data_IF_545635877569
#
_entry.id   IF_545635877569
#
_cell.length_a   1.000
_cell.length_b   1.000
_cell.length_c   1.000
_cell.angle_alpha   90.00
_cell.angle_beta   90.00
_cell.angle_gamma   90.00
#
_symmetry.space_group_name_H-M   'P 1'
#
loop_
_entity.id
_entity.type
_entity.pdbx_description
1 polymer ?
#
# COMPACT_ATOMS: atom_id res chain seq x y z
N UNK A 1 5.16 -22.69 17.26
CA UNK A 1 6.30 -23.44 18.34
C UNK A 1 6.21 -22.56 19.28
N UNK A 2 6.43 -22.97 20.62
CA UNK A 2 6.95 -22.22 21.77
C UNK A 2 8.48 -22.41 21.95
N UNK A 3 9.06 -21.32 21.80
CA UNK A 3 10.07 -21.08 22.51
C UNK A 3 10.67 -20.73 23.66
N UNK A 4 11.60 -21.25 24.16
CA UNK A 4 12.07 -21.12 25.40
C UNK A 4 12.52 -20.04 25.68
N UNK A 5 11.65 -19.30 26.95
CA UNK A 5 12.32 -17.95 27.38
C UNK A 5 13.44 -17.63 27.84
N UNK A 6 14.73 -17.33 27.11
CA UNK A 6 16.15 -16.97 27.08
C UNK A 6 16.36 -15.81 26.59
N UNK A 7 17.48 -14.93 26.73
CA UNK A 7 17.92 -13.95 26.13
C UNK A 7 18.19 -14.03 24.59
N UNK A 8 18.66 -15.35 24.41
CA UNK A 8 18.84 -15.47 22.66
C UNK A 8 17.17 -15.40 21.66
N UNK A 9 16.10 -15.64 22.22
CA UNK A 9 15.28 -15.75 21.74
C UNK A 9 14.12 -14.06 22.30
N UNK A 10 14.79 -13.50 22.19
CA UNK A 10 14.49 -11.90 22.38
C UNK A 10 14.70 -11.60 21.45
N UNK A 11 13.90 -10.48 20.86
CA UNK A 11 14.22 -9.41 19.63
C UNK A 11 15.09 -8.15 19.44
N UNK A 12 15.44 -8.46 20.42
CA UNK A 12 16.78 -6.95 20.88
C UNK A 12 18.01 -8.11 20.70
N UNK A 13 18.24 -9.22 20.90
CA UNK A 13 19.76 -9.81 21.09
C UNK A 13 20.11 -10.53 19.40
N UNK A 14 21.64 -9.82 19.32
CA UNK A 14 22.64 -10.08 17.86
C UNK A 14 23.70 -10.46 18.47
N UNK A 15 24.19 -11.91 17.21
CA UNK A 15 25.26 -12.30 17.33
C UNK A 15 25.96 -11.71 15.84
N UNK A 16 27.37 -11.61 16.57
CA UNK A 16 28.03 -11.20 15.39
C UNK A 16 28.53 -12.77 14.36
N UNK A 17 28.84 -12.26 12.90
CA UNK A 17 29.04 -13.67 12.12
C UNK A 17 29.53 -15.04 12.62
N UNK A 18 30.74 -14.13 13.33
CA UNK A 18 31.85 -15.21 13.72
C UNK A 18 31.36 -16.00 14.99
N UNK A 19 29.97 -15.59 15.80
CA UNK A 19 29.83 -16.23 16.65
C UNK A 19 28.72 -17.33 16.60
N UNK A 20 28.19 -17.44 15.55
CA UNK A 20 27.11 -18.04 15.47
C UNK A 20 26.93 -19.61 15.70
N UNK A 21 27.78 -20.33 15.96
CA UNK A 21 28.40 -21.06 16.32
C UNK A 21 27.85 -21.15 18.04
N UNK A 22 28.73 -20.52 19.08
CA UNK A 22 28.80 -19.98 19.95
C UNK A 22 26.90 -18.88 20.37
N UNK A 23 26.66 -19.20 21.61
CA UNK A 23 25.36 -18.94 22.05
C UNK A 23 25.29 -17.41 22.78
N UNK A 24 26.92 -17.04 22.36
CA UNK A 24 27.59 -15.42 22.83
C UNK A 24 27.21 -14.35 21.97
N UNK A 25 26.40 -13.37 22.25
CA UNK A 25 25.67 -12.16 21.84
C UNK A 25 25.87 -11.43 22.58
N UNK A 26 24.89 -9.95 22.26
CA UNK A 26 24.77 -8.52 22.62
C UNK A 26 23.22 -8.19 22.86
N UNK A 27 23.01 -7.32 23.28
CA UNK A 27 21.62 -6.71 23.49
C UNK A 27 21.81 -5.91 22.61
N UNK A 28 21.27 -5.39 21.73
CA UNK A 28 20.98 -3.50 20.90
C UNK A 28 20.60 -2.39 21.67
N UNK A 29 19.98 -2.95 22.98
CA UNK A 29 19.28 -1.77 23.77
C UNK A 29 20.12 -1.40 25.09
N UNK A 30 21.29 -1.71 24.45
CA UNK A 30 22.16 -1.36 25.31
C UNK A 30 22.92 0.34 24.66
N UNK A 31 22.61 1.51 25.26
CA UNK A 31 23.18 2.47 24.85
C UNK A 31 24.60 2.67 23.90
N UNK A 32 25.50 1.83 24.30
CA UNK A 32 26.42 1.98 23.84
C UNK A 32 26.47 1.43 22.10
N UNK A 33 25.62 0.52 21.75
CA UNK A 33 25.40 0.19 20.85
C UNK A 33 24.75 1.36 19.78
N UNK A 34 23.83 2.48 20.19
CA UNK A 34 22.93 3.27 19.71
C UNK A 34 24.17 4.01 18.41
N UNK A 35 25.17 4.17 18.40
CA UNK A 35 25.86 4.96 17.61
C UNK A 35 26.24 4.00 16.10
N UNK A 36 25.40 2.56 16.47
CA UNK A 36 26.31 1.47 15.32
C UNK A 36 25.42 0.68 14.94
N UNK A 37 23.90 1.26 14.94
CA UNK A 37 22.79 0.51 15.45
C UNK A 37 22.37 0.18 13.56
N UNK A 38 21.91 1.03 12.81
CA UNK A 38 22.02 1.02 11.37
C UNK A 38 22.51 0.09 10.49
N UNK A 39 23.78 -0.29 10.46
CA UNK A 39 24.98 -1.10 10.23
C UNK A 39 24.72 -2.76 10.82
N UNK A 40 24.94 -2.08 11.69
CA UNK A 40 24.43 -3.83 12.58
C UNK A 40 22.79 -4.30 12.34
N UNK A 41 21.72 -3.60 12.13
CA UNK A 41 20.67 -3.76 11.50
C UNK A 41 20.84 -4.36 10.32
N UNK A 42 21.54 -3.73 9.51
CA UNK A 42 21.24 -3.93 8.14
C UNK A 42 22.34 -5.60 7.52
N UNK A 43 23.22 -5.88 8.28
CA UNK A 43 24.29 -6.14 7.68
C UNK A 43 24.47 -7.72 8.52
N UNK A 44 24.18 -7.15 10.12
CA UNK A 44 24.73 -7.99 11.10
C UNK A 44 26.30 -8.06 10.92
N UNK A 45 26.83 -6.93 10.66
CA UNK A 45 27.71 -6.77 11.12
C UNK A 45 28.37 -6.09 11.95
N UNK A 46 29.34 -6.14 13.24
CA UNK A 46 30.12 -5.88 14.23
C UNK A 46 31.73 -5.00 14.35
N UNK A 47 31.77 -5.10 12.86
CA UNK A 47 33.09 -4.85 12.48
C UNK A 47 34.03 -3.14 12.74
N UNK A 48 33.01 -2.53 12.83
CA UNK A 48 33.48 -1.53 13.29
C UNK A 48 32.93 -1.10 14.40
N UNK A 49 32.50 -1.94 15.60
CA UNK A 49 32.47 -1.64 17.52
C UNK A 49 32.93 -3.19 17.79
N UNK A 50 33.56 -4.11 17.22
CA UNK A 50 34.19 -5.01 17.51
C UNK A 50 34.65 -5.62 18.82
N UNK A 51 35.64 -4.02 19.10
CA UNK A 51 35.90 -4.46 20.53
C UNK A 51 35.04 -4.19 21.67
N UNK A 52 33.52 -3.45 21.20
CA UNK A 52 32.64 -3.42 22.15
C UNK A 52 31.91 -4.51 22.34
N UNK A 53 31.67 -4.86 21.12
CA UNK A 53 30.99 -6.51 21.22
C UNK A 53 31.24 -7.50 21.73
N UNK A 54 32.80 -7.48 21.64
CA UNK A 54 34.04 -8.41 22.94
C UNK A 54 33.37 -8.24 24.56
N UNK A 55 33.60 -6.91 24.22
CA UNK A 55 33.18 -6.80 25.93
C UNK A 55 32.38 -7.28 26.56
N UNK A 56 30.96 -6.76 26.04
CA UNK A 56 29.40 -6.33 26.21
C UNK A 56 29.19 -7.90 26.22
N UNK A 57 29.46 -9.10 24.69
CA UNK A 57 28.95 -10.25 24.50
C UNK A 57 29.11 -11.20 26.02
N UNK A 58 27.45 -11.49 26.19
CA UNK A 58 27.13 -12.65 27.64
C UNK A 58 26.22 -13.69 26.82
N UNK A 59 26.37 -14.79 27.45
CA UNK A 59 25.55 -16.35 27.20
C UNK A 59 24.06 -16.05 26.99
N UNK A 60 23.48 -16.54 25.73
CA UNK A 60 22.21 -15.32 25.59
C UNK A 60 21.20 -16.63 25.95
N UNK A 61 22.24 -18.30 26.51
CA UNK A 61 21.17 -19.15 26.79
C UNK A 61 20.48 -18.53 28.45
N UNK A 62 21.06 -17.41 28.96
CA UNK A 62 20.51 -16.86 30.22
C UNK A 62 18.93 -16.67 30.45
N UNK A 63 18.55 -16.54 31.87
CA UNK A 63 17.12 -16.32 31.87
C UNK A 63 17.13 -14.62 31.47
N UNK A 64 15.60 -14.51 30.99
CA UNK A 64 15.20 -13.01 30.27
C UNK A 64 15.36 -12.30 31.47
N UNK A 65 15.87 -11.00 30.74
CA UNK A 65 15.91 -9.66 31.47
C UNK A 65 14.09 -9.09 31.62
N UNK A 66 14.08 -7.78 32.46
CA UNK A 66 13.36 -6.99 32.59
C UNK A 66 12.97 -6.17 30.89
N UNK A 67 13.69 -6.13 29.98
CA UNK A 67 13.62 -5.43 28.56
C UNK A 67 13.47 -6.98 27.40
N UNK A 68 13.30 -8.27 27.92
CA UNK A 68 12.67 -9.19 27.27
C UNK A 68 11.60 -8.52 26.23
N UNK A 69 12.06 -8.95 24.77
CA UNK A 69 10.89 -8.64 23.59
C UNK A 69 10.53 -9.79 23.00
N UNK A 70 9.30 -10.66 23.03
CA UNK A 70 8.85 -11.98 22.64
C UNK A 70 9.29 -11.91 20.64
N UNK A 71 9.82 -12.76 20.18
CA UNK A 71 9.67 -12.27 18.80
C UNK A 71 8.53 -12.80 17.98
N UNK A 72 8.17 -11.76 16.99
CA UNK A 72 7.46 -11.80 16.49
C UNK A 72 7.72 -12.85 15.13
N UNK A 73 6.56 -13.97 15.47
CA UNK A 73 6.77 -14.90 13.79
C UNK A 73 5.51 -14.19 13.21
N UNK A 74 6.20 -14.82 12.17
CA UNK A 74 5.33 -14.50 10.81
C UNK A 74 4.80 -15.52 10.22
N UNK A 75 3.76 -16.26 10.05
CA UNK A 75 3.69 -17.39 9.69
C UNK A 75 3.81 -17.14 7.86
N UNK A 76 4.57 -17.90 7.36
CA UNK A 76 4.46 -18.02 5.99
C UNK A 76 3.37 -18.97 5.08
N UNK A 77 2.31 -18.80 4.31
CA UNK A 77 1.44 -19.78 3.63
C UNK A 77 1.97 -21.30 3.30
N UNK A 78 1.43 -22.23 3.48
CA UNK A 78 1.92 -23.41 2.99
C UNK A 78 1.96 -23.28 1.45
N UNK A 79 3.46 -23.76 0.92
CA UNK A 79 3.23 -23.74 -0.30
C UNK A 79 3.87 -22.67 -1.32
N UNK A 80 4.12 -21.69 -0.38
CA UNK A 80 5.06 -20.48 -0.80
C UNK A 80 6.43 -20.71 -0.39
N UNK A 81 6.95 -19.79 -1.65
CA UNK A 81 8.78 -19.84 -1.96
C UNK A 81 9.02 -18.94 -0.42
N UNK A 82 9.87 -19.27 0.63
CA UNK A 82 10.43 -18.39 1.74
C UNK A 82 10.69 -16.84 0.78
N UNK A 83 11.54 -17.09 0.01
CA UNK A 83 12.31 -16.01 -0.59
C UNK A 83 11.22 -14.83 -1.30
N UNK A 84 10.33 -15.51 -2.36
CA UNK A 84 9.26 -14.70 -2.79
C UNK A 84 8.56 -14.05 -1.79
N UNK A 85 8.17 -14.69 -0.81
CA UNK A 85 7.43 -14.67 0.56
C UNK A 85 7.95 -13.39 1.26
N UNK A 86 9.71 -13.08 1.64
CA UNK A 86 10.37 -12.28 1.92
C UNK A 86 10.24 -11.18 1.33
N UNK A 87 10.22 -10.98 -0.12
CA UNK A 87 10.76 -9.75 -1.03
C UNK A 87 8.83 -9.00 -1.13
N UNK A 88 8.01 -10.10 -1.24
CA UNK A 88 6.44 -9.29 -1.43
C UNK A 88 6.22 -8.31 0.01
N UNK A 89 6.52 -9.52 0.91
CA UNK A 89 6.62 -8.28 2.28
C UNK A 89 7.82 -7.08 2.59
N UNK A 90 8.76 -6.89 2.03
CA UNK A 90 9.62 -6.53 1.76
C UNK A 90 9.00 -4.98 1.21
N UNK A 91 8.60 -5.73 -0.08
CA UNK A 91 8.15 -4.21 -1.08
C UNK A 91 6.70 -3.67 -0.70
N UNK A 92 6.03 -4.83 0.51
CA UNK A 92 4.57 -4.39 1.16
C UNK A 92 4.89 -2.77 1.72
N UNK A 93 6.19 -2.98 2.07
CA UNK A 93 6.65 -1.93 3.62
C UNK A 93 7.77 -1.27 2.67
N UNK A 94 8.01 -1.38 1.80
CA UNK A 94 9.12 -0.36 1.01
C UNK A 94 8.48 1.31 1.36
N UNK A 95 9.43 1.96 1.26
CA UNK A 95 9.29 3.81 0.85
C UNK A 95 9.11 4.24 -0.32
N UNK A 96 8.20 4.71 -0.60
CA UNK A 96 7.92 4.69 -2.25
C UNK A 96 7.95 6.03 -2.91
N UNK A 97 7.96 7.04 -1.74
CA UNK A 97 8.07 8.52 -1.61
C UNK A 97 8.64 9.38 -2.83
N UNK A 98 9.62 8.36 -2.92
CA UNK A 98 10.35 8.97 -4.34
C UNK A 98 9.89 8.58 -5.19
N UNK A 99 9.33 7.34 -5.91
CA UNK A 99 8.45 7.42 -6.83
C UNK A 99 7.22 8.36 -6.94
N UNK A 100 6.50 8.61 -6.28
CA UNK A 100 5.52 8.99 -5.43
C UNK A 100 5.74 10.96 -6.32
N UNK A 101 6.95 11.23 -6.38
CA UNK A 101 7.54 12.69 -6.62
C UNK A 101 7.35 12.32 -8.44
N UNK A 102 7.66 11.29 -8.93
CA UNK A 102 7.56 11.49 -10.49
C UNK A 102 6.16 11.38 -11.17
N UNK A 103 5.27 11.30 -9.82
CA UNK A 103 4.06 11.50 -10.23
C UNK A 103 3.83 12.98 -10.87
N UNK A 104 4.14 13.75 -10.25
CA UNK A 104 4.24 15.17 -10.47
C UNK A 104 5.00 15.86 -11.82
N UNK A 105 5.91 15.24 -12.35
CA UNK A 105 6.88 15.59 -13.68
C UNK A 105 5.95 16.20 -14.40
N UNK A 106 7.05 16.91 -14.97
CA UNK A 106 5.90 17.63 -16.17
C UNK A 106 6.13 16.74 -17.72
N UNK A 107 6.91 16.49 -17.67
CA UNK A 107 6.85 14.86 -18.75
C UNK A 107 5.88 13.44 -18.23
N UNK A 108 4.89 13.80 -19.64
CA UNK A 108 3.79 12.60 -19.32
C UNK A 108 4.58 10.93 -19.25
N UNK A 109 5.60 10.95 -20.00
CA UNK A 109 6.54 9.51 -19.71
C UNK A 109 6.53 9.08 -19.31
N UNK A 110 7.82 10.62 -17.83
CA UNK A 110 8.16 10.38 -16.55
C UNK A 110 6.90 9.69 -15.48
N UNK A 111 5.63 10.32 -16.06
CA UNK A 111 4.72 10.38 -15.46
C UNK A 111 3.96 9.00 -15.33
N UNK A 112 3.86 8.66 -16.30
CA UNK A 112 2.97 6.98 -16.75
C UNK A 112 4.00 6.17 -16.66
N UNK A 113 5.39 6.00 -16.43
CA UNK A 113 6.69 5.03 -15.63
C UNK A 113 6.21 5.03 -14.62
N UNK A 114 5.99 6.52 -13.40
CA UNK A 114 5.87 6.41 -12.14
C UNK A 114 4.62 5.49 -11.98
N UNK A 115 3.09 5.92 -12.25
CA UNK A 115 2.03 4.97 -12.50
C UNK A 115 2.65 3.69 -12.94
N UNK A 116 3.39 2.99 -13.71
CA UNK A 116 3.38 1.48 -14.35
C UNK A 116 4.61 1.14 -12.52
N UNK A 117 5.24 1.96 -12.21
CA UNK A 117 6.15 0.94 -11.23
C UNK A 117 5.17 1.15 -9.79
N UNK A 118 4.47 2.55 -9.76
CA UNK A 118 3.11 2.25 -8.46
C UNK A 118 1.96 1.04 -8.47
N UNK A 119 1.62 0.64 -9.54
CA UNK A 119 0.77 0.19 -9.83
C UNK A 119 1.20 -1.45 -9.24
N UNK A 120 2.33 -1.52 -9.02
CA UNK A 120 2.95 -3.23 -8.58
C UNK A 120 2.73 -3.11 -7.01
N UNK A 121 3.67 -1.75 -6.37
CA UNK A 121 3.33 -1.61 -5.03
C UNK A 121 1.92 -1.33 -4.61
N UNK A 122 1.02 -1.07 -5.12
CA UNK A 122 -0.70 -0.64 -5.03
C UNK A 122 -1.27 -2.26 -4.71
N UNK A 123 -0.92 -3.04 -5.67
CA UNK A 123 -1.49 -4.24 -6.22
C UNK A 123 -1.16 -5.40 -5.00
N UNK A 124 0.63 -4.78 -5.01
CA UNK A 124 0.96 -5.95 -3.70
C UNK A 124 0.62 -5.32 -2.26
N UNK A 125 -0.17 -4.14 -1.61
CA UNK A 125 -0.47 -3.59 -0.77
C UNK A 125 0.19 -2.55 -0.08
N UNK A 126 0.86 -2.02 -0.99
CA UNK A 126 1.98 -1.10 -0.25
C UNK A 126 1.02 0.29 0.22
N UNK A 127 0.59 0.66 1.24
CA UNK A 127 -0.41 1.84 2.16
C UNK A 127 -0.18 2.84 1.28
N UNK A 128 1.27 3.48 1.25
CA UNK A 128 1.84 4.91 0.84
C UNK A 128 1.71 5.08 -0.82
N UNK A 129 1.99 4.01 -1.32
CA UNK A 129 1.86 4.10 -2.98
C UNK A 129 0.32 4.26 -3.21
N UNK A 130 -0.59 3.42 -2.73
CA UNK A 130 -1.73 3.48 -2.96
C UNK A 130 -2.40 5.16 -2.22
N UNK A 131 -2.38 5.60 -1.02
CA UNK A 131 -2.30 7.08 -0.53
C UNK A 131 -2.02 7.97 -1.58
N UNK A 132 -0.54 7.85 -2.08
CA UNK A 132 0.20 8.55 -3.07
C UNK A 132 -0.49 8.45 -4.40
N UNK A 133 -0.94 7.73 -4.86
CA UNK A 133 -1.78 7.27 -6.12
C UNK A 133 -3.26 8.00 -6.17
N UNK A 134 -4.06 8.11 -4.98
CA UNK A 134 -5.26 8.40 -4.74
C UNK A 134 -5.02 9.71 -4.52
N UNK A 135 -4.04 10.53 -3.65
CA UNK A 135 -3.97 12.18 -3.76
C UNK A 135 -3.87 12.42 -5.16
N UNK A 136 -2.53 11.95 -6.03
CA UNK A 136 -2.21 12.03 -7.17
C UNK A 136 -3.40 12.37 -8.29
N UNK A 137 -4.22 11.28 -8.14
CA UNK A 137 -5.34 10.86 -9.04
C UNK A 137 -6.42 12.74 -8.95
N UNK A 138 -6.66 12.75 -7.75
CA UNK A 138 -7.87 13.18 -6.61
C UNK A 138 -7.01 15.17 -7.54
N UNK A 139 -6.26 14.95 -7.13
CA UNK A 139 -5.30 16.74 -7.71
C UNK A 139 -5.50 16.80 -8.91
N UNK A 140 -5.83 15.63 -10.45
CA UNK A 140 -5.70 16.38 -11.45
C UNK A 140 -7.24 17.58 -11.66
N UNK A 141 -7.00 17.68 -12.89
CA UNK A 141 -7.97 18.93 -13.15
C UNK A 141 -8.64 17.83 -14.22
N UNK A 142 -9.73 19.01 -15.02
CA UNK A 142 -10.69 17.86 -15.20
C UNK A 142 -9.83 16.86 -16.60
N UNK A 143 -10.37 16.11 -17.05
CA UNK A 143 -9.95 15.68 -18.72
C UNK A 143 -10.89 16.19 -19.79
N UNK A 144 -9.36 16.44 -20.47
CA UNK A 144 -9.79 17.12 -22.09
C UNK A 144 -9.26 16.85 -22.80
N UNK A 145 -8.33 15.97 -22.88
CA UNK A 145 -7.97 14.84 -24.19
C UNK A 145 -8.24 14.06 -24.02
N UNK A 146 -7.98 13.06 -24.79
CA UNK A 146 -7.70 11.62 -25.14
C UNK A 146 -6.25 10.93 -24.36
N UNK A 147 -5.49 12.01 -24.45
CA UNK A 147 -4.37 11.21 -23.62
C UNK A 147 -4.93 11.42 -22.17
N UNK A 148 -5.33 12.10 -21.32
CA UNK A 148 -5.60 12.32 -20.24
C UNK A 148 -6.94 11.12 -19.88
N UNK A 149 -7.47 10.62 -20.77
CA UNK A 149 -8.55 9.83 -20.83
C UNK A 149 -7.87 8.43 -20.49
N UNK A 150 -6.64 7.80 -21.53
CA UNK A 150 -6.11 7.02 -20.85
C UNK A 150 -5.70 7.15 -20.09
N UNK A 151 -4.25 7.99 -19.79
CA UNK A 151 -3.51 7.71 -17.96
C UNK A 151 -4.78 7.44 -17.36
N UNK A 152 -5.85 8.75 -17.45
CA UNK A 152 -6.95 8.05 -16.10
C UNK A 152 -7.43 6.71 -15.96
N UNK A 153 -8.09 5.68 -17.25
CA UNK A 153 -8.03 4.81 -17.32
C UNK A 153 -7.38 4.21 -16.64
N UNK A 154 -6.10 4.13 -17.07
CA UNK A 154 -5.08 2.88 -16.60
C UNK A 154 -4.99 3.12 -14.55
N UNK A 155 -5.28 4.44 -13.99
CA UNK A 155 -5.20 4.55 -13.09
C UNK A 155 -6.53 4.19 -12.68
N UNK A 156 -7.62 4.23 -13.21
CA UNK A 156 -9.17 3.33 -12.80
C UNK A 156 -8.82 1.81 -12.82
N UNK A 157 -8.26 1.25 -13.57
CA UNK A 157 -7.81 -0.28 -13.88
C UNK A 157 -6.81 -0.47 -12.53
N UNK A 158 -6.00 0.38 -12.08
CA UNK A 158 -4.98 0.10 -11.07
C UNK A 158 -6.01 -0.05 -9.16
N UNK A 159 -6.48 1.25 -9.59
CA UNK A 159 -7.57 1.19 -8.14
C UNK A 159 -8.74 0.30 -8.01
N UNK A 160 -8.85 -0.48 -9.13
CA UNK A 160 -10.03 -1.27 -9.20
C UNK A 160 -9.71 -2.92 -8.26
N UNK A 161 -8.24 -2.86 -7.95
CA UNK A 161 -7.80 -4.22 -6.48
C UNK A 161 -8.65 -3.63 -5.63
N UNK A 162 -8.71 -1.85 -5.30
CA UNK A 162 -9.14 -1.60 -3.84
C UNK A 162 -10.46 -0.69 -4.01
N UNK A 163 -11.32 -1.58 -5.32
CA UNK A 163 -13.09 -0.95 -5.37
C UNK A 163 -14.30 -0.86 -4.15
N UNK A 164 -13.63 -1.68 -3.09
CA UNK A 164 -14.24 -0.98 -1.83
C UNK A 164 -13.87 -0.31 -0.94
N UNK A 165 -12.59 0.30 -1.36
CA UNK A 165 -12.15 1.48 -0.32
C UNK A 165 -13.22 2.44 -0.26
N UNK A 166 -13.43 3.15 0.58
CA UNK A 166 -14.19 4.64 0.83
C UNK A 166 -13.35 5.39 -0.15
N UNK A 167 -11.59 5.59 -0.14
CA UNK A 167 -11.06 6.74 -0.65
C UNK A 167 -10.65 6.65 -2.65
N UNK A 168 -11.28 4.89 -2.97
CA UNK A 168 -10.95 5.01 -4.21
C UNK A 168 -12.42 5.08 -4.97
N UNK A 169 -13.53 5.21 -4.12
CA UNK A 169 -15.10 5.88 -4.51
C UNK A 169 -15.07 6.97 -4.64
N UNK A 170 -14.40 8.12 -3.36
CA UNK A 170 -14.96 9.15 -3.42
C UNK A 170 -13.30 9.54 -4.91
N UNK A 171 -12.64 8.88 -5.04
CA UNK A 171 -11.97 9.39 -5.98
C UNK A 171 -12.39 9.24 -7.53
N UNK A 172 -13.45 7.88 -7.53
CA UNK A 172 -14.20 7.87 -8.78
C UNK A 172 -15.45 8.95 -8.81
N UNK A 173 -15.73 9.43 -8.03
CA UNK A 173 -17.00 10.28 -7.51
C UNK A 173 -16.43 11.87 -8.07
N UNK A 174 -15.43 11.74 -7.46
CA UNK A 174 -14.75 13.18 -7.68
C UNK A 174 -14.05 13.28 -9.30
N UNK A 175 -13.60 12.20 -10.17
CA UNK A 175 -13.38 12.23 -11.68
C UNK A 175 -14.73 12.35 -12.45
N UNK A 176 -16.14 11.88 -11.98
CA UNK A 176 -17.51 12.04 -12.47
C UNK A 176 -17.74 14.18 -12.34
N UNK A 177 -17.19 14.33 -11.11
CA UNK A 177 -17.78 15.28 -10.88
C UNK A 177 -17.07 16.60 -11.86
N UNK A 178 -15.57 16.37 -11.75
CA UNK A 178 -14.91 17.74 -12.51
C UNK A 178 -14.80 17.11 -13.89
N UNK A 179 -14.89 15.91 -14.39
CA UNK A 179 -14.50 15.94 -16.01
C UNK A 179 -15.74 15.81 -16.91
N UNK A 180 -15.78 16.91 -17.56
CA UNK A 180 -16.92 17.23 -18.77
C UNK A 180 -17.08 15.81 -19.34
N UNK A 181 -18.53 15.85 -19.55
CA UNK A 181 -19.34 14.17 -20.14
C UNK A 181 -19.08 14.75 -21.50
N UNK A 182 -18.46 14.19 -22.72
CA UNK A 182 -18.62 14.68 -23.46
C UNK A 182 -18.01 13.17 -24.38
N UNK A 183 -18.05 13.42 -26.05
CA UNK A 183 -17.57 12.16 -26.59
C UNK A 183 -16.20 12.10 -26.59
N UNK A 184 -15.29 12.53 -26.14
CA UNK A 184 -13.62 12.45 -25.44
C UNK A 184 -13.96 11.64 -24.36
N UNK A 185 -14.51 12.11 -23.40
CA UNK A 185 -14.66 11.53 -22.15
C UNK A 185 -15.74 10.26 -21.67
N UNK A 186 -16.62 9.95 -22.38
CA UNK A 186 -17.65 9.07 -22.90
C UNK A 186 -17.19 7.56 -22.61
N UNK A 187 -15.69 6.99 -22.72
CA UNK A 187 -15.41 6.02 -21.52
C UNK A 187 -14.80 5.77 -20.59
N UNK A 188 -14.02 7.38 -20.42
CA UNK A 188 -13.63 7.18 -19.22
C UNK A 188 -15.60 7.20 -17.84
N UNK A 189 -16.25 7.66 -18.11
CA UNK A 189 -17.34 8.06 -17.84
C UNK A 189 -17.94 6.41 -17.45
N UNK A 190 -17.67 5.95 -18.92
CA UNK A 190 -18.32 4.36 -18.51
C UNK A 190 -17.85 3.78 -17.82
N UNK A 191 -16.73 3.40 -17.80
CA UNK A 191 -15.61 2.74 -16.65
C UNK A 191 -15.58 2.90 -15.72
N UNK A 192 -15.78 4.44 -15.12
CA UNK A 192 -15.78 4.52 -13.74
C UNK A 192 -17.64 4.40 -13.40
N UNK A 193 -18.69 4.37 -13.60
CA UNK A 193 -20.47 4.28 -13.44
C UNK A 193 -20.08 2.65 -13.47
N UNK A 194 -19.27 1.43 -14.27
CA UNK A 194 -19.19 0.39 -14.51
C UNK A 194 -18.46 -0.35 -12.68
N UNK A 195 -17.86 0.67 -12.60
CA UNK A 195 -16.95 0.08 -11.34
C UNK A 195 -17.86 0.90 -10.57
N UNK A 196 -18.27 1.85 -10.15
CA UNK A 196 -18.94 1.98 -8.84
C UNK A 196 -20.57 1.34 -8.46
N UNK A 197 -20.54 0.75 -10.08
CA UNK A 197 -21.97 -0.51 -9.77
C UNK A 197 -21.91 -1.48 -8.76
N UNK A 198 -20.48 -1.84 -8.60
CA UNK A 198 -20.27 -3.13 -8.17
C UNK A 198 -19.09 -2.81 -6.91
N UNK A 199 -19.09 -1.66 -6.46
CA UNK A 199 -19.23 -1.16 -5.06
C UNK A 199 -20.54 -1.54 -3.67
N UNK A 200 -20.11 -0.92 -2.73
CA UNK A 200 -21.12 -1.61 -1.85
C UNK A 200 -21.61 -0.05 -1.57
N UNK A 201 -23.28 -0.42 -1.86
CA UNK A 201 -24.56 0.66 -2.52
C UNK A 201 -24.48 1.82 -1.54
N UNK A 202 -24.60 1.09 -0.19
CA UNK A 202 -24.41 2.50 0.96
C UNK A 202 -23.32 3.26 0.73
N UNK A 203 -22.31 3.12 0.89
CA UNK A 203 -21.11 4.03 0.19
C UNK A 203 -21.03 4.54 -1.29
N UNK A 204 -21.68 4.21 -2.27
CA UNK A 204 -21.98 4.97 -3.66
C UNK A 204 -22.70 6.03 -4.00
N UNK A 205 -23.96 5.55 -2.49
CA UNK A 205 -25.76 6.01 -3.44
C UNK A 205 -25.47 7.69 -3.30
N UNK A 206 -25.00 7.74 -1.74
CA UNK A 206 -25.51 9.67 -1.25
C UNK A 206 -24.25 10.42 -2.10
N UNK A 207 -22.72 9.83 -2.44
CA UNK A 207 -21.88 10.88 -3.65
C UNK A 207 -22.22 10.54 -4.63
N UNK A 208 -22.94 9.66 -4.98
CA UNK A 208 -23.60 10.01 -6.55
C UNK A 208 -24.61 10.83 -6.80
N UNK A 209 -25.64 10.85 -5.69
CA UNK A 209 -26.85 11.83 -5.82
C UNK A 209 -26.41 13.20 -5.14
N UNK A 210 -25.31 13.80 -4.48
CA UNK A 210 -25.01 14.71 -4.33
C UNK A 210 -23.83 15.49 -5.56
N UNK A 211 -23.93 14.93 -6.48
CA UNK A 211 -22.98 15.07 -8.21
C UNK A 211 -24.13 15.88 -8.53
N UNK A 212 -25.76 16.12 -8.53
CA UNK A 212 -25.97 16.59 -9.34
C UNK A 212 -26.49 18.05 -8.31
N UNK A 213 -26.46 17.84 -7.29
CA UNK A 213 -25.83 19.90 -6.64
C UNK A 213 -24.60 20.43 -6.78
N UNK A 214 -23.99 19.61 -7.08
CA UNK A 214 -22.25 20.35 -7.73
C UNK A 214 -22.35 20.69 -9.17
N UNK A 215 -23.17 19.73 -9.78
CA UNK A 215 -23.11 20.68 -11.74
C UNK A 215 -23.82 19.61 -12.54
N UNK A 216 -24.21 20.25 -13.35
CA UNK A 216 -25.39 20.39 -14.40
C UNK A 216 -24.75 19.03 -15.38
N UNK A 217 -25.63 18.08 -15.67
CA UNK A 217 -25.21 17.05 -16.33
C UNK A 217 -26.49 16.78 -16.87
N UNK A 218 -25.90 15.64 -18.68
CA UNK A 218 -27.09 15.78 -19.33
C UNK A 218 -28.24 15.05 -19.04
N UNK A 219 -29.45 14.94 -19.55
CA UNK A 219 -30.27 14.00 -19.37
C UNK A 219 -30.20 12.44 -19.05
N UNK A 220 -29.11 12.17 -20.16
CA UNK A 220 -28.60 11.03 -20.51
C UNK A 220 -27.63 10.15 -19.65
N UNK A 221 -26.64 11.17 -18.89
CA UNK A 221 -25.40 11.21 -17.98
C UNK A 221 -26.49 11.15 -16.71
N UNK A 222 -27.00 11.76 -15.95
CA UNK A 222 -28.01 11.77 -15.38
C UNK A 222 -28.95 10.95 -14.98
N UNK A 223 -29.14 9.92 -15.78
CA UNK A 223 -30.35 8.78 -16.01
C UNK A 223 -29.09 7.47 -15.69
N UNK A 224 -27.95 7.80 -16.11
CA UNK A 224 -27.24 6.59 -15.91
C UNK A 224 -26.45 6.53 -14.80
N UNK A 225 -25.73 8.04 -14.12
CA UNK A 225 -25.99 8.06 -12.51
C UNK A 225 -26.55 7.40 -11.52
N UNK A 226 -28.20 7.70 -11.90
CA UNK A 226 -29.18 7.59 -11.23
C UNK A 226 -29.07 6.20 -11.37
N UNK A 227 -29.29 5.24 -11.80
CA UNK A 227 -29.20 3.81 -12.35
C UNK A 227 -27.99 3.44 -11.72
N UNK A 228 -26.90 3.78 -11.46
CA UNK A 228 -25.90 2.97 -10.32
C UNK A 228 -26.31 3.47 -8.83
N UNK A 229 -26.56 4.29 -8.70
CA UNK A 229 -26.72 5.15 -7.65
C UNK A 229 -27.95 4.57 -7.03
N UNK A 230 -29.19 3.52 -7.56
CA UNK A 230 -30.46 3.17 -7.33
C UNK A 230 -30.12 1.50 -7.00
N UNK A 231 -29.48 0.96 -7.86
CA UNK A 231 -29.35 -0.49 -8.11
C UNK A 231 -28.74 -1.62 -7.18
N UNK A 232 -29.64 -0.90 -5.85
CA UNK A 232 -29.28 -2.12 -4.51
C UNK A 232 -31.22 -2.40 -4.64
N UNK A 233 -31.96 -1.94 -5.58
CA UNK A 233 -33.47 -2.63 -5.69
C UNK A 233 -33.63 -3.94 -6.41
N UNK A 234 -33.02 -4.25 -7.31
CA UNK A 234 -33.13 -5.29 -8.38
C UNK A 234 -32.16 -6.44 -8.32
N UNK A 235 -31.64 -6.90 -7.69
CA UNK A 235 -30.64 -8.25 -7.23
C UNK A 235 -31.31 -9.00 -6.35
N UNK A 236 -32.35 -8.68 -5.52
CA UNK A 236 -33.18 -9.92 -4.70
C UNK A 236 -33.82 -11.00 -5.41
N UNK A 237 -34.44 -10.33 -6.68
CA UNK A 237 -35.47 -11.25 -7.64
C UNK A 237 -34.76 -12.02 -8.88
N UNK A 238 -33.70 -12.22 -8.85
CA UNK A 238 -32.96 -13.73 -9.39
C UNK A 238 -31.77 -14.83 -8.94
N UNK A 239 -32.19 -14.86 -7.79
CA UNK A 239 -31.91 -16.34 -6.99
C UNK A 239 -32.90 -16.75 -6.42
N UNK A 240 -33.65 -17.62 -6.78
CA UNK A 240 -35.02 -18.58 -6.53
C UNK A 240 -34.86 -19.41 -7.00
#
# INVERSE_FOLDING_TARGET
MELDKICQNCSSFFQDSKDLETDLGVCLNDDVFEPFLDEIMENADFSNCYEIYLKKRFDGGREPCDQYEEPEFIEIPDGQDINAYLHIEHMKHQNVDEIIKYLYDADNKIVNNAISVISKYVYIGNESAYKGLIKFYMGLGPAESLEDVYSRMKIVDILSSKESEKNTIDAYVNELARTPSNNTTRQLYTEILKRLSRCPHEMVQEPLLELFSKRKYSYKIKNRIMEVARASETDEYWYK
#
